data_IF_895364020423
#
_entry.id   IF_895364020423
#
_cell.length_a   1.000
_cell.length_b   1.000
_cell.length_c   1.000
_cell.angle_alpha   90.00
_cell.angle_beta   90.00
_cell.angle_gamma   90.00
#
_symmetry.space_group_name_H-M   'P 1'
#
loop_
_entity.id
_entity.type
_entity.pdbx_description
1 polymer ?
#
# COMPACT_ATOMS: atom_id res chain seq x y z
N UNK A 1 -18.98 -17.42 -25.82
CA UNK A 1 -17.91 -18.25 -25.65
C UNK A 1 -16.64 -17.19 -25.60
N UNK A 2 -16.07 -17.56 -24.15
CA UNK A 2 -15.03 -16.64 -23.66
C UNK A 2 -13.82 -17.30 -24.32
N UNK A 3 -13.28 -16.98 -25.10
CA UNK A 3 -11.60 -17.64 -25.26
C UNK A 3 -10.90 -17.86 -24.45
N UNK A 4 -10.89 -18.36 -23.80
CA UNK A 4 -9.74 -18.55 -22.70
C UNK A 4 -8.44 -17.99 -23.60
N UNK A 5 -8.18 -16.67 -22.77
CA UNK A 5 -6.65 -15.92 -23.08
C UNK A 5 -5.47 -17.36 -23.39
N UNK A 6 -5.24 -18.21 -23.58
CA UNK A 6 -3.91 -19.16 -23.73
C UNK A 6 -2.96 -18.02 -22.98
N UNK A 7 -2.47 -18.72 -21.72
CA UNK A 7 -1.10 -18.71 -20.44
C UNK A 7 0.00 -18.93 -21.35
N UNK A 8 0.92 -17.77 -21.74
CA UNK A 8 1.75 -18.55 -23.25
C UNK A 8 3.47 -19.25 -21.93
N UNK A 9 2.64 -18.95 -20.61
CA UNK A 9 3.71 -19.39 -19.69
C UNK A 9 3.21 -19.99 -18.42
N UNK A 10 2.13 -21.30 -18.87
CA UNK A 10 1.52 -21.77 -18.28
C UNK A 10 2.23 -22.90 -18.47
N UNK A 11 2.58 -23.88 -19.11
CA UNK A 11 3.52 -24.98 -19.43
C UNK A 11 4.87 -25.01 -18.68
N UNK A 12 5.78 -23.89 -19.32
CA UNK A 12 7.27 -23.72 -18.21
C UNK A 12 6.75 -23.52 -17.03
N UNK A 13 5.91 -22.70 -16.31
CA UNK A 13 5.41 -22.58 -15.21
C UNK A 13 5.34 -23.85 -14.63
N UNK A 14 4.32 -24.49 -14.87
CA UNK A 14 3.92 -26.03 -14.63
C UNK A 14 4.89 -26.56 -14.21
N UNK A 15 5.70 -26.89 -15.38
CA UNK A 15 6.85 -27.97 -15.71
C UNK A 15 8.36 -27.39 -14.30
N UNK A 16 8.55 -26.42 -14.54
CA UNK A 16 9.26 -25.94 -13.08
C UNK A 16 8.65 -25.72 -11.92
N UNK A 17 7.80 -25.86 -11.67
CA UNK A 17 7.04 -26.38 -10.49
C UNK A 17 7.16 -27.75 -9.58
N UNK A 18 7.04 -28.43 -11.18
CA UNK A 18 7.00 -30.35 -10.94
C UNK A 18 7.89 -30.63 -10.42
N UNK A 19 9.36 -29.91 -11.18
CA UNK A 19 10.55 -30.53 -11.28
C UNK A 19 11.60 -29.65 -9.73
N UNK A 20 10.80 -28.07 -9.14
CA UNK A 20 11.24 -27.70 -8.24
C UNK A 20 10.38 -28.77 -7.02
N UNK A 21 9.43 -29.37 -6.76
CA UNK A 21 8.77 -29.83 -5.82
C UNK A 21 9.15 -31.27 -5.83
N UNK A 22 9.77 -31.54 -6.92
CA UNK A 22 9.51 -33.24 -7.13
C UNK A 22 8.63 -33.74 -7.27
N UNK A 23 7.33 -33.44 -7.65
CA UNK A 23 6.47 -34.00 -8.39
C UNK A 23 5.50 -34.07 -9.22
N UNK A 24 5.30 -34.96 -10.13
CA UNK A 24 5.34 -35.20 -11.57
C UNK A 24 4.06 -34.75 -12.18
N UNK A 25 3.19 -34.86 -11.18
CA UNK A 25 1.68 -34.78 -11.15
C UNK A 25 1.10 -33.42 -10.22
N UNK A 26 2.28 -32.77 -10.08
CA UNK A 26 2.07 -31.37 -9.12
C UNK A 26 0.50 -30.43 -10.08
N UNK A 27 -0.31 -29.86 -9.39
CA UNK A 27 -1.41 -29.40 -10.33
C UNK A 27 -1.15 -28.04 -9.81
N UNK A 28 -1.04 -26.86 -10.79
CA UNK A 28 -1.38 -25.43 -10.34
C UNK A 28 -2.87 -24.72 -10.26
N UNK A 29 -3.25 -24.51 -8.98
CA UNK A 29 -4.88 -23.75 -9.10
C UNK A 29 -4.15 -22.16 -8.96
N UNK A 30 -5.31 -21.24 -9.81
CA UNK A 30 -5.03 -19.97 -9.48
C UNK A 30 -4.92 -19.07 -8.66
N UNK A 31 -4.03 -18.76 -7.64
CA UNK A 31 -4.38 -18.22 -6.29
C UNK A 31 -5.04 -17.00 -5.86
N UNK A 32 -3.98 -16.19 -6.74
CA UNK A 32 -4.57 -15.09 -7.01
C UNK A 32 -3.73 -13.88 -8.20
N UNK A 33 -4.44 -12.77 -8.56
CA UNK A 33 -3.83 -11.95 -9.58
C UNK A 33 -3.12 -10.65 -9.04
N UNK A 34 -2.24 -9.74 -9.10
CA UNK A 34 -1.62 -8.83 -8.70
C UNK A 34 -2.16 -7.50 -9.42
N UNK A 35 -2.43 -6.37 -9.10
CA UNK A 35 -2.67 -5.22 -10.07
C UNK A 35 -1.35 -5.10 -11.11
N UNK A 36 0.16 -5.79 -11.18
CA UNK A 36 0.56 -5.75 -11.46
C UNK A 36 1.03 -7.00 -13.07
N UNK A 37 2.12 -7.34 -12.89
CA UNK A 37 2.44 -8.55 -13.87
C UNK A 37 2.56 -9.64 -13.50
N UNK A 38 2.43 -9.68 -12.24
CA UNK A 38 2.86 -11.17 -10.81
C UNK A 38 1.54 -11.88 -11.39
N UNK A 39 2.14 -12.94 -11.26
CA UNK A 39 0.34 -14.24 -11.34
C UNK A 39 0.92 -15.12 -9.65
N UNK A 40 0.09 -15.84 -9.24
CA UNK A 40 0.38 -16.54 -8.06
C UNK A 40 -0.78 -17.98 -8.11
N UNK A 41 -0.24 -18.77 -7.91
CA UNK A 41 -0.67 -20.11 -8.36
C UNK A 41 -0.54 -20.87 -6.78
N UNK A 42 -1.15 -21.89 -6.60
CA UNK A 42 -1.43 -22.25 -5.51
C UNK A 42 -1.69 -24.45 -5.78
N UNK A 43 -0.16 -25.10 -5.24
CA UNK A 43 -0.50 -26.07 -4.98
C UNK A 43 -0.42 -26.52 -3.62
N UNK A 44 -0.96 -28.11 -3.80
CA UNK A 44 -0.70 -28.95 -2.67
C UNK A 44 0.29 -30.08 -2.88
N UNK A 45 1.19 -30.12 -2.19
CA UNK A 45 1.96 -31.54 -1.94
C UNK A 45 2.19 -32.21 -1.36
N UNK A 46 2.30 -33.54 -1.85
CA UNK A 46 1.67 -34.41 -0.70
C UNK A 46 2.88 -34.77 0.19
N UNK A 47 2.48 -34.42 1.84
CA UNK A 47 3.43 -34.72 3.00
C UNK A 47 4.03 -33.24 3.37
N UNK A 48 3.93 -32.15 2.27
CA UNK A 48 4.78 -31.25 2.78
C UNK A 48 3.71 -30.15 3.02
N UNK A 49 2.36 -29.84 2.63
CA UNK A 49 1.40 -29.09 2.43
C UNK A 49 1.23 -28.06 1.31
N UNK A 50 0.75 -26.78 1.48
CA UNK A 50 0.87 -26.32 0.39
C UNK A 50 1.68 -25.02 -0.23
N UNK A 51 2.00 -24.80 -1.34
CA UNK A 51 2.44 -23.78 -1.64
C UNK A 51 1.87 -23.27 -2.90
N UNK A 52 2.95 -21.85 -2.94
CA UNK A 52 2.07 -21.08 -3.74
C UNK A 52 3.49 -20.75 -4.73
N UNK A 53 3.25 -20.77 -6.17
CA UNK A 53 4.22 -20.54 -7.07
C UNK A 53 3.95 -18.96 -7.59
N UNK A 54 5.07 -17.74 -7.42
CA UNK A 54 5.00 -16.69 -7.99
C UNK A 54 5.60 -17.06 -9.49
N UNK A 55 5.07 -16.23 -10.67
CA UNK A 55 5.20 -16.10 -12.07
C UNK A 55 5.55 -14.59 -12.13
N UNK A 56 6.46 -14.57 -12.51
CA UNK A 56 7.20 -12.73 -12.61
C UNK A 56 7.72 -12.75 -14.32
N UNK A 57 6.88 -12.19 -15.39
CA UNK A 57 7.41 -12.49 -16.61
C UNK A 57 8.69 -11.83 -17.14
N UNK A 58 9.87 -12.57 -17.04
CA UNK A 58 10.92 -11.46 -17.03
C UNK A 58 11.34 -9.68 -17.96
N UNK A 59 10.08 -10.46 -19.18
CA UNK A 59 10.14 -9.42 -20.33
C UNK A 59 9.36 -8.13 -19.87
N UNK A 60 8.36 -8.29 -18.63
CA UNK A 60 7.39 -7.39 -18.18
C UNK A 60 8.09 -6.65 -16.57
N UNK A 61 8.66 -8.01 -15.94
CA UNK A 61 8.47 -7.57 -14.70
C UNK A 61 9.98 -8.30 -13.83
N UNK A 62 11.20 -7.94 -13.22
CA UNK A 62 12.29 -8.37 -13.23
C UNK A 62 11.98 -8.81 -11.91
N UNK A 63 12.28 -10.13 -11.53
CA UNK A 63 11.76 -10.64 -10.06
C UNK A 63 13.55 -10.21 -8.81
N UNK A 64 14.24 -10.02 -9.43
CA UNK A 64 15.57 -9.63 -8.65
C UNK A 64 15.33 -8.40 -7.91
N UNK A 65 14.22 -7.19 -7.68
CA UNK A 65 14.29 -6.46 -6.79
C UNK A 65 13.69 -7.14 -5.43
N UNK A 66 12.05 -7.92 -6.11
CA UNK A 66 11.32 -8.39 -5.39
C UNK A 66 12.52 -9.44 -3.77
N UNK A 67 13.35 -9.57 -4.77
CA UNK A 67 14.34 -11.42 -3.91
C UNK A 67 15.06 -10.05 -3.06
N UNK A 68 15.70 -9.23 -3.89
CA UNK A 68 16.62 -8.55 -2.71
C UNK A 68 15.86 -7.30 -1.48
N UNK A 69 14.53 -7.20 -1.73
CA UNK A 69 13.96 -6.83 -0.39
C UNK A 69 13.40 -7.92 0.52
N UNK A 70 13.07 -8.64 -0.17
CA UNK A 70 12.54 -10.16 0.52
C UNK A 70 13.82 -10.42 1.49
N UNK A 71 14.72 -10.79 1.15
CA UNK A 71 16.21 -10.71 1.82
C UNK A 71 16.66 -10.05 3.03
N UNK A 72 16.14 -8.73 2.50
CA UNK A 72 16.39 -7.59 3.41
C UNK A 72 15.25 -8.03 4.58
N UNK A 73 13.97 -7.36 4.61
CA UNK A 73 13.37 -7.94 5.31
C UNK A 73 13.27 -8.95 6.00
N UNK A 74 13.65 -10.63 5.69
CA UNK A 74 14.31 -11.26 6.15
C UNK A 74 15.19 -11.34 7.60
N UNK A 75 16.18 -10.80 6.86
CA UNK A 75 17.61 -10.92 7.01
C UNK A 75 16.93 -10.21 8.75
N UNK A 76 15.99 -8.67 8.48
CA UNK A 76 15.70 -7.82 9.54
C UNK A 76 14.99 -8.35 10.46
N UNK A 77 14.35 -9.68 10.20
CA UNK A 77 13.51 -10.35 11.36
C UNK A 77 12.16 -9.97 11.06
N UNK A 78 11.87 -9.42 9.93
CA UNK A 78 10.51 -9.13 9.19
C UNK A 78 9.88 -10.78 8.73
N UNK A 79 8.48 -11.12 8.89
CA UNK A 79 8.03 -11.97 8.72
C UNK A 79 7.53 -11.97 7.40
N UNK A 80 8.27 -12.63 6.02
CA UNK A 80 7.90 -12.82 4.92
C UNK A 80 7.40 -14.17 4.63
N UNK A 81 6.94 -14.24 3.42
CA UNK A 81 6.69 -16.00 3.06
C UNK A 81 8.58 -16.85 2.50
N UNK A 82 8.21 -17.62 3.15
CA UNK A 82 9.84 -18.22 2.90
C UNK A 82 10.11 -18.20 0.97
N UNK A 83 10.93 -18.55 0.83
CA UNK A 83 11.69 -18.88 -0.89
C UNK A 83 12.22 -19.98 -0.33
N UNK A 84 11.19 -20.97 -1.19
CA UNK A 84 11.33 -22.61 -1.40
C UNK A 84 12.42 -22.62 -2.25
N UNK A 85 11.96 -22.21 -3.18
CA UNK A 85 13.32 -22.23 -5.04
C UNK A 85 12.99 -21.22 -5.48
N UNK A 86 14.08 -20.86 -6.45
CA UNK A 86 14.22 -19.81 -7.18
C UNK A 86 14.62 -20.30 -8.49
N UNK A 87 13.99 -19.71 -9.90
CA UNK A 87 14.27 -19.44 -11.20
C UNK A 87 14.74 -17.69 -11.70
N UNK A 88 15.59 -17.29 -11.14
CA UNK A 88 15.18 -15.54 -11.82
C UNK A 88 15.63 -15.58 -12.69
N UNK A 89 16.02 -15.87 -14.04
CA UNK A 89 15.90 -15.84 -15.09
C UNK A 89 14.65 -16.48 -15.57
N UNK A 90 14.05 -17.28 -15.58
CA UNK A 90 12.68 -17.74 -15.85
C UNK A 90 11.41 -16.54 -15.16
N UNK A 91 11.83 -16.19 -14.28
CA UNK A 91 11.25 -15.43 -13.41
C UNK A 91 10.02 -16.09 -12.21
N UNK A 92 10.38 -17.64 -12.06
CA UNK A 92 9.70 -18.01 -11.17
C UNK A 92 10.36 -18.11 -9.89
N UNK A 93 9.05 -18.28 -8.57
CA UNK A 93 9.83 -18.34 -7.27
C UNK A 93 8.30 -19.55 -6.84
N UNK A 94 9.14 -20.39 -6.00
CA UNK A 94 8.47 -21.08 -5.02
C UNK A 94 8.50 -20.54 -3.47
N UNK A 95 7.35 -20.22 -3.66
CA UNK A 95 6.65 -19.83 -1.92
C UNK A 95 6.65 -20.18 -0.86
N UNK A 96 6.56 -20.40 0.28
CA UNK A 96 5.62 -20.64 1.20
C UNK A 96 4.18 -20.27 1.31
N UNK A 97 3.10 -21.15 1.11
CA UNK A 97 1.97 -20.82 1.32
C UNK A 97 1.31 -20.69 2.64
N UNK A 98 0.98 -19.16 2.93
CA UNK A 98 0.79 -18.48 4.10
C UNK A 98 -1.04 -18.60 4.51
N UNK A 99 -1.60 -19.22 3.50
CA UNK A 99 -3.20 -19.12 3.11
C UNK A 99 -3.74 -18.37 2.44
N UNK A 100 -5.21 -18.04 2.93
CA UNK A 100 -6.09 -17.51 1.49
C UNK A 100 -5.93 -16.07 2.02
N UNK A 101 -6.50 -15.91 3.91
CA UNK A 101 -7.21 -14.90 4.22
C UNK A 101 -5.97 -13.83 4.26
N UNK A 102 -5.92 -12.40 4.19
CA UNK A 102 -5.46 -11.59 4.89
C UNK A 102 -5.78 -11.24 6.14
N UNK A 103 -5.10 -9.67 6.40
CA UNK A 103 -5.80 -9.05 7.93
C UNK A 103 -7.22 -8.49 7.46
N UNK A 104 -7.28 -7.67 6.14
CA UNK A 104 -8.39 -7.09 6.20
C UNK A 104 -9.24 -8.75 6.17
N UNK A 105 -9.35 -9.62 6.07
CA UNK A 105 -10.88 -10.65 5.75
C UNK A 105 -10.89 -10.67 6.90
N UNK A 106 -10.23 -10.98 8.11
CA UNK A 106 -9.98 -11.20 9.24
C UNK A 106 -10.86 -10.63 10.29
N UNK A 107 -10.25 -8.97 10.05
CA UNK A 107 -10.36 -7.63 11.43
C UNK A 107 -11.35 -7.57 11.27
N UNK A 108 -11.63 -7.17 12.82
CA UNK A 108 -13.53 -6.59 13.01
C UNK A 108 -13.24 -5.59 14.35
N UNK A 109 -14.17 -5.14 14.93
CA UNK A 109 -13.97 -3.87 15.76
C UNK A 109 -13.87 -4.85 17.23
N UNK A 110 -13.81 -5.80 17.18
CA UNK A 110 -13.70 -6.60 18.36
C UNK A 110 -12.54 -7.29 18.35
N UNK A 111 -11.24 -7.41 17.54
CA UNK A 111 -10.01 -7.89 17.68
C UNK A 111 -9.05 -6.98 16.56
N UNK A 112 -9.45 -6.23 16.60
CA UNK A 112 -8.50 -5.05 16.06
C UNK A 112 -7.17 -4.47 16.82
N UNK A 113 -7.55 -4.18 18.16
CA UNK A 113 -6.39 -3.85 18.82
C UNK A 113 -5.23 -4.69 18.77
N UNK A 114 -5.57 -5.98 19.35
CA UNK A 114 -4.85 -7.11 18.68
C UNK A 114 -4.03 -7.24 17.90
N UNK A 115 -4.92 -7.27 16.49
CA UNK A 115 -4.31 -7.51 14.72
C UNK A 115 -2.87 -6.45 14.97
N UNK A 116 -3.47 -5.19 15.34
CA UNK A 116 -2.68 -3.56 15.10
C UNK A 116 -1.58 -3.51 15.98
N UNK A 117 -1.88 -4.77 16.98
CA UNK A 117 -0.52 -4.59 17.78
C UNK A 117 0.57 -5.81 17.32
N UNK A 118 0.13 -6.31 16.81
CA UNK A 118 0.97 -6.96 15.96
C UNK A 118 1.47 -6.96 14.48
N UNK A 119 0.92 -6.08 13.94
CA UNK A 119 1.15 -5.34 12.62
C UNK A 119 2.58 -4.04 13.40
N UNK A 120 2.08 -3.70 14.06
CA UNK A 120 3.20 -2.41 14.93
C UNK A 120 4.29 -3.89 14.97
N UNK A 121 4.13 -4.39 15.21
CA UNK A 121 5.45 -5.43 15.78
C UNK A 121 6.53 -5.59 14.47
N UNK A 122 5.73 -5.75 13.35
CA UNK A 122 6.12 -6.13 12.14
C UNK A 122 7.14 -4.49 11.57
N UNK A 123 6.39 -3.82 11.85
CA UNK A 123 6.11 -2.69 11.22
C UNK A 123 7.91 -1.85 11.68
N UNK A 124 7.96 -1.67 13.68
CA UNK A 124 8.85 -1.57 13.94
C UNK A 124 10.36 -2.77 13.24
N UNK A 125 10.07 -3.75 13.21
CA UNK A 125 11.17 -4.71 12.64
C UNK A 125 11.36 -3.97 11.44
N UNK A 126 10.70 -3.38 10.17
CA UNK A 126 10.64 -2.92 8.77
C UNK A 126 11.59 -1.51 8.99
N UNK A 127 11.40 -0.69 10.20
CA UNK A 127 11.51 0.70 10.23
C UNK A 127 13.29 0.62 11.15
N UNK A 128 13.50 -0.87 11.89
CA UNK A 128 14.75 -0.63 12.61
C UNK A 128 15.51 -1.33 11.23
N UNK A 129 15.54 -1.32 10.16
CA UNK A 129 16.48 -1.83 9.04
C UNK A 129 16.81 -0.14 8.58
N UNK A 130 18.22 -0.48 8.69
CA UNK A 130 18.94 0.68 7.94
C UNK A 130 18.62 0.51 6.36
N UNK A 131 18.05 1.75 5.65
CA UNK A 131 17.69 1.56 4.36
C UNK A 131 19.24 1.64 3.35
N UNK A 132 19.34 1.05 2.60
CA UNK A 132 20.40 0.62 1.56
C UNK A 132 20.58 1.91 0.94
N UNK A 133 21.68 2.28 0.74
CA UNK A 133 22.00 4.03 0.05
C UNK A 133 21.26 3.68 -1.41
N UNK A 134 21.55 2.57 -2.07
CA UNK A 134 20.93 2.48 -3.66
C UNK A 134 19.19 2.31 -3.36
N UNK A 135 18.62 2.33 -2.12
CA UNK A 135 17.23 2.32 -1.95
C UNK A 135 16.30 3.60 -2.60
N UNK A 136 15.53 4.23 -3.47
CA UNK A 136 14.80 4.84 -3.62
C UNK A 136 14.30 6.08 -2.39
N UNK A 137 14.27 6.94 -3.02
CA UNK A 137 14.01 8.18 -2.00
C UNK A 137 12.52 8.41 -2.23
N UNK A 138 11.91 8.36 -0.93
CA UNK A 138 10.97 9.34 -1.02
C UNK A 138 10.88 10.55 -1.52
N UNK A 139 11.44 11.52 -2.27
CA UNK A 139 11.93 12.51 -2.47
C UNK A 139 10.85 13.41 -3.45
N UNK A 140 11.04 14.97 -3.15
CA UNK A 140 10.29 15.55 -3.81
C UNK A 140 9.88 15.23 -4.95
N UNK A 141 9.89 15.14 -6.11
CA UNK A 141 10.20 14.54 -7.56
C UNK A 141 8.80 13.59 -7.23
N UNK A 142 9.30 12.26 -6.44
CA UNK A 142 8.03 11.14 -6.27
C UNK A 142 6.55 11.72 -5.75
N UNK A 143 6.99 12.38 -4.30
CA UNK A 143 5.53 13.21 -3.41
C UNK A 143 5.33 14.11 -4.82
N UNK A 144 5.64 14.68 -5.40
CA UNK A 144 4.90 15.68 -6.78
C UNK A 144 4.38 15.02 -7.75
N UNK A 145 4.90 13.69 -7.95
CA UNK A 145 4.27 13.08 -9.10
C UNK A 145 2.94 12.10 -8.50
N UNK A 146 3.42 12.04 -6.68
CA UNK A 146 2.00 11.71 -6.70
C UNK A 146 0.63 12.33 -6.32
N UNK A 147 1.40 13.29 -6.15
CA UNK A 147 0.13 14.67 -5.61
C UNK A 147 -0.95 15.12 -6.32
N UNK A 148 0.40 15.12 -7.98
CA UNK A 148 -0.75 15.37 -9.45
C UNK A 148 -1.69 14.35 -9.41
N UNK A 149 -1.49 13.09 -9.43
CA UNK A 149 -2.82 12.14 -9.79
C UNK A 149 -4.15 12.75 -9.13
N UNK A 150 -3.82 13.62 -8.17
CA UNK A 150 -5.09 14.02 -7.83
C UNK A 150 -5.89 14.97 -8.78
N UNK A 151 -5.18 16.00 -9.19
CA UNK A 151 -5.73 16.84 -10.36
C UNK A 151 -5.82 16.48 -11.38
N UNK A 152 -4.92 15.90 -12.03
CA UNK A 152 -4.84 14.91 -13.32
C UNK A 152 -6.21 14.11 -13.43
N UNK A 153 -6.47 12.83 -12.34
CA UNK A 153 -6.44 11.58 -12.27
C UNK A 153 -8.27 12.05 -12.23
N UNK A 154 -8.12 12.54 -10.62
CA UNK A 154 -9.93 13.13 -9.73
C UNK A 154 -10.55 14.07 -10.31
N UNK A 155 -9.28 14.78 -10.42
CA UNK A 155 -9.89 16.35 -10.79
C UNK A 155 -10.82 16.61 -12.28
N UNK A 156 -9.55 16.49 -12.51
CA UNK A 156 -10.01 16.15 -14.54
C UNK A 156 -10.50 15.28 -15.19
N UNK A 157 -10.17 13.95 -15.02
CA UNK A 157 -10.98 12.77 -15.44
C UNK A 157 -11.83 12.27 -15.02
N UNK A 158 -12.23 12.09 -13.86
CA UNK A 158 -12.92 11.04 -12.92
C UNK A 158 -14.16 12.73 -12.37
N UNK A 159 -13.78 13.78 -12.58
CA UNK A 159 -14.94 14.72 -11.67
C UNK A 159 -14.90 15.36 -12.72
N UNK A 160 -14.68 15.78 -14.01
CA UNK A 160 -14.81 16.79 -15.10
C UNK A 160 -14.35 18.05 -14.93
N UNK A 161 -13.61 18.24 -14.02
CA UNK A 161 -13.70 19.81 -13.43
C UNK A 161 -12.14 20.02 -14.18
N UNK A 162 -12.35 21.35 -14.49
CA UNK A 162 -11.42 22.42 -14.96
C UNK A 162 -10.63 23.05 -14.24
N UNK A 163 -9.72 22.93 -13.37
CA UNK A 163 -9.42 24.25 -12.22
C UNK A 163 -8.44 25.69 -13.14
N UNK A 164 -9.02 26.70 -12.96
CA UNK A 164 -8.64 27.90 -13.02
C UNK A 164 -7.41 28.49 -12.37
N UNK A 165 -6.37 29.00 -13.08
CA UNK A 165 -5.21 29.54 -12.56
C UNK A 165 -5.33 29.84 -11.11
N UNK A 166 -6.00 30.01 -10.62
CA UNK A 166 -6.02 30.61 -8.78
C UNK A 166 -6.24 29.22 -8.21
N UNK A 167 -7.18 27.87 -9.03
CA UNK A 167 -6.82 26.34 -8.11
C UNK A 167 -5.53 25.98 -8.29
N UNK A 168 -5.13 26.20 -9.33
CA UNK A 168 -4.17 25.18 -9.69
C UNK A 168 -2.71 25.93 -8.99
N UNK A 169 -2.83 27.75 -8.87
CA UNK A 169 -2.40 27.96 -7.56
C UNK A 169 -2.24 27.60 -6.10
N UNK A 170 -3.71 27.41 -5.38
CA UNK A 170 -3.86 27.21 -4.55
C UNK A 170 -3.40 25.21 -4.39
N UNK A 171 -3.55 24.74 -5.44
CA UNK A 171 -2.68 23.13 -5.08
C UNK A 171 -1.51 22.74 -5.04
N UNK A 172 -0.94 23.89 -5.93
CA UNK A 172 1.00 23.98 -5.67
C UNK A 172 1.29 24.43 -4.49
N UNK A 173 0.43 25.40 -3.75
CA UNK A 173 0.96 25.93 -2.36
C UNK A 173 0.28 24.75 -1.32
N UNK A 174 -0.36 24.21 -1.56
CA UNK A 174 -0.69 23.10 -0.62
C UNK A 174 0.41 21.58 -1.08
N UNK A 175 0.61 21.46 -2.09
CA UNK A 175 1.24 20.82 -2.45
C UNK A 175 2.81 20.82 -1.97
N UNK A 176 3.34 21.85 -2.47
CA UNK A 176 4.48 22.66 -1.25
C UNK A 176 5.04 22.43 0.20
N UNK A 177 3.20 22.32 1.24
CA UNK A 177 3.57 22.57 2.46
C UNK A 177 3.36 20.88 2.44
N UNK A 178 2.57 20.23 1.87
CA UNK A 178 2.68 18.46 1.84
C UNK A 178 4.28 17.84 1.78
N UNK A 179 4.44 18.19 0.27
CA UNK A 179 5.86 17.72 0.28
C UNK A 179 6.80 18.52 1.24
N UNK A 180 7.20 19.61 2.15
CA UNK A 180 8.13 20.08 2.91
C UNK A 180 7.71 19.15 3.83
N UNK A 181 6.50 19.46 4.39
CA UNK A 181 6.82 18.65 6.12
C UNK A 181 6.63 16.73 5.43
N UNK A 182 6.75 16.35 4.78
CA UNK A 182 7.54 14.55 4.44
C UNK A 182 8.53 14.93 4.59
N UNK A 183 9.23 15.71 4.07
CA UNK A 183 10.92 15.52 3.82
C UNK A 183 11.86 15.62 4.97
N UNK A 184 10.50 16.87 5.74
CA UNK A 184 11.22 17.45 7.19
C UNK A 184 11.18 16.02 7.93
N UNK A 185 10.46 14.79 7.80
CA UNK A 185 10.25 13.81 8.93
C UNK A 185 11.55 12.99 8.69
N UNK A 186 12.04 12.22 9.81
CA UNK A 186 12.97 11.09 9.83
C UNK A 186 12.88 10.37 9.29
N UNK A 187 14.03 9.93 8.43
CA UNK A 187 13.68 8.74 7.45
C UNK A 187 13.97 7.19 8.05
N UNK A 188 13.14 6.66 7.10
CA UNK A 188 13.44 4.91 7.59
C UNK A 188 12.62 3.85 6.21
N UNK A 189 13.28 2.86 6.34
CA UNK A 189 12.45 2.00 5.36
C UNK A 189 10.73 1.73 5.43
N UNK A 190 10.93 2.39 4.49
CA UNK A 190 9.10 3.04 4.37
C UNK A 190 8.50 1.53 3.52
N UNK A 191 7.47 0.74 3.81
CA UNK A 191 6.72 -0.21 2.76
C UNK A 191 6.18 0.27 1.70
N UNK A 192 5.47 1.54 1.95
CA UNK A 192 4.02 2.00 1.10
C UNK A 192 2.83 2.21 1.01
N UNK A 193 2.66 0.20 0.83
CA UNK A 193 1.68 -0.22 1.04
C UNK A 193 1.20 -1.14 2.26
N UNK A 194 1.66 -0.70 3.46
CA UNK A 194 1.49 -1.21 4.40
C UNK A 194 0.00 -1.27 5.51
N UNK A 195 -0.32 -2.09 4.59
CA UNK A 195 -2.18 -2.09 5.23
C UNK A 195 -2.38 -3.49 5.22
N UNK A 196 -3.90 -3.40 5.65
CA UNK A 196 -4.09 -5.04 6.23
C UNK A 196 -4.45 -5.96 5.07
N UNK A 197 -4.84 -5.45 3.72
CA UNK A 197 -5.10 -6.00 2.37
C UNK A 197 -3.22 -7.32 2.38
N UNK A 198 -2.19 -5.98 2.78
CA UNK A 198 -0.53 -6.98 2.74
C UNK A 198 -0.11 -7.56 3.79
N UNK A 199 -0.95 -8.17 4.74
CA UNK A 199 -0.79 -8.24 5.92
C UNK A 199 -1.32 -9.87 5.83
N UNK A 200 -0.74 -10.90 6.63
CA UNK A 200 -1.06 -12.33 6.94
C UNK A 200 -1.37 -12.50 7.89
N UNK A 201 -2.54 -13.16 8.93
CA UNK A 201 -2.51 -13.69 9.38
C UNK A 201 -1.36 -15.13 9.58
N UNK A 202 -0.70 -15.17 10.60
CA UNK A 202 -0.14 -16.73 10.72
C UNK A 202 0.28 -17.03 12.54
N UNK A 203 0.54 -18.47 12.55
CA UNK A 203 1.03 -19.03 14.28
C UNK A 203 2.07 -17.99 14.23
N UNK A 204 2.05 -17.03 15.50
CA UNK A 204 2.90 -16.09 16.44
C UNK A 204 2.93 -14.54 15.66
N UNK A 205 2.06 -14.54 14.82
CA UNK A 205 1.63 -12.96 14.26
C UNK A 205 1.47 -12.70 12.80
N UNK A 206 1.90 -11.59 12.07
CA UNK A 206 1.16 -11.50 10.57
C UNK A 206 2.54 -11.44 10.11
N UNK A 207 2.29 -11.96 8.61
CA UNK A 207 3.46 -12.07 7.99
C UNK A 207 3.38 -10.77 6.44
N UNK A 208 4.44 -10.56 6.48
CA UNK A 208 4.33 -8.82 5.52
C UNK A 208 4.23 -9.35 3.63
N UNK A 209 3.36 -9.00 3.08
CA UNK A 209 3.61 -8.95 2.00
C UNK A 209 3.65 -7.77 0.59
N UNK A 210 4.14 -7.74 -0.53
CA UNK A 210 3.83 -6.37 -1.58
C UNK A 210 4.89 -5.21 -0.98
N UNK A 211 6.01 -6.00 -0.41
CA UNK A 211 7.66 -5.36 0.18
C UNK A 211 8.37 -4.40 -1.32
N UNK A 212 7.87 -5.15 -2.62
CA UNK A 212 9.02 -4.46 -3.36
C UNK A 212 8.89 -3.16 -3.67
N UNK A 213 8.10 -2.34 -3.47
CA UNK A 213 8.45 -1.17 -3.78
C UNK A 213 8.79 -0.01 -2.21
N UNK A 214 9.27 -0.54 -1.90
CA UNK A 214 9.90 0.12 -0.36
C UNK A 214 11.05 0.68 -0.61
N UNK A 215 10.55 2.24 -0.20
CA UNK A 215 11.94 2.90 -0.13
C UNK A 215 12.19 3.69 0.91
N UNK A 216 13.13 4.69 1.26
CA UNK A 216 13.84 5.34 1.96
C UNK A 216 12.73 6.63 2.47
N UNK A 217 12.16 6.75 3.39
CA UNK A 217 11.20 7.74 3.41
C UNK A 217 10.29 8.23 4.74
N UNK A 218 9.38 8.96 5.28
CA UNK A 218 9.16 9.30 6.38
C UNK A 218 8.25 8.51 6.84
N UNK A 219 8.85 8.46 8.04
CA UNK A 219 8.51 7.41 9.50
C UNK A 219 7.71 7.46 9.80
N UNK A 220 6.10 8.35 9.48
CA UNK A 220 4.78 8.23 9.41
C UNK A 220 4.01 7.83 8.28
N UNK A 221 4.56 7.33 8.10
CA UNK A 221 3.81 7.14 6.28
C UNK A 221 2.77 5.60 6.62
N UNK A 222 3.96 4.40 6.55
CA UNK A 222 3.36 3.39 7.18
C UNK A 222 2.47 3.28 8.08
N UNK A 223 2.77 4.00 9.15
CA UNK A 223 0.99 3.64 10.51
C UNK A 223 0.53 4.74 10.26
N UNK A 224 0.50 5.63 9.32
CA UNK A 224 -0.41 6.35 8.49
C UNK A 224 -1.68 5.29 7.58
N UNK A 225 -0.64 4.69 6.75
CA UNK A 225 -1.35 3.69 6.01
C UNK A 225 -2.15 2.47 6.54
N UNK A 226 -1.72 2.31 7.38
CA UNK A 226 -2.34 1.14 8.21
C UNK A 226 -3.58 1.12 8.69
N UNK A 227 -3.56 2.26 9.90
CA UNK A 227 -4.71 3.43 10.31
C UNK A 227 -5.53 3.57 9.56
N UNK A 228 -5.09 4.48 8.61
CA UNK A 228 -6.09 4.85 7.75
C UNK A 228 -6.08 4.24 6.16
N UNK A 229 -6.46 2.95 6.33
CA UNK A 229 -6.81 2.04 5.26
C UNK A 229 -7.41 2.66 3.97
N UNK A 230 -7.01 1.91 2.61
CA UNK A 230 -8.05 2.06 2.11
C UNK A 230 -9.81 1.25 2.15
N UNK A 231 -9.76 0.01 2.39
CA UNK A 231 -10.29 -0.50 2.79
C UNK A 231 -11.69 -0.32 4.09
N UNK A 232 -10.82 0.13 4.91
CA UNK A 232 -11.46 0.05 6.54
C UNK A 232 -11.26 1.33 7.32
N UNK A 233 -12.57 1.34 7.58
CA UNK A 233 -12.55 2.61 8.45
C UNK A 233 -12.93 2.61 9.79
N UNK A 234 -11.65 3.50 10.48
CA UNK A 234 -12.07 3.11 12.11
C UNK A 234 -12.28 4.49 13.38
N UNK A 235 -12.89 4.63 13.84
CA UNK A 235 -13.44 5.71 14.64
C UNK A 235 -12.20 6.83 14.54
N UNK A 236 -12.02 8.19 14.37
CA UNK A 236 -10.63 8.98 15.06
C UNK A 236 -9.90 8.67 16.19
N UNK A 237 -10.94 8.37 17.00
CA UNK A 237 -10.76 8.78 18.66
C UNK A 237 -9.50 6.90 18.63
N UNK A 238 -9.61 5.98 17.64
CA UNK A 238 -9.08 5.20 17.86
C UNK A 238 -8.22 5.02 17.25
N UNK A 239 -8.08 5.80 15.81
CA UNK A 239 -6.82 5.93 15.24
C UNK A 239 -5.78 6.58 15.82
N UNK A 240 -6.64 7.42 16.26
CA UNK A 240 -4.94 8.37 17.06
C UNK A 240 -4.77 7.16 18.39
N UNK A 241 -5.60 6.90 18.84
CA UNK A 241 -4.91 6.13 20.06
C UNK A 241 -3.96 4.86 19.76
N UNK A 242 -3.96 3.98 18.81
CA UNK A 242 -2.98 3.72 17.86
C UNK A 242 -2.11 4.18 17.13
N UNK A 243 -2.02 5.20 16.54
CA UNK A 243 -1.29 6.07 16.43
C UNK A 243 0.23 6.36 17.39
N UNK A 244 -0.70 6.91 18.45
CA UNK A 244 0.09 7.28 19.85
C UNK A 244 0.90 6.15 20.61
N UNK A 245 0.25 4.81 20.49
CA UNK A 245 0.82 3.49 20.66
C UNK A 245 1.69 3.40 19.70
N UNK A 246 1.82 3.32 18.47
CA UNK A 246 2.71 3.04 17.46
C UNK A 246 4.28 4.03 18.52
N UNK A 247 3.43 5.06 17.99
CA UNK A 247 4.59 6.21 18.66
C UNK A 247 4.95 5.83 20.00
N UNK A 248 4.81 5.60 20.76
CA UNK A 248 5.52 5.24 22.06
C UNK A 248 6.50 4.17 21.94
N UNK A 249 5.83 2.88 21.54
CA UNK A 249 6.62 1.62 20.95
C UNK A 249 7.74 1.69 20.00
N UNK A 250 7.58 2.62 19.40
CA UNK A 250 8.80 3.66 18.75
C UNK A 250 10.08 3.70 18.80
N UNK A 251 9.66 5.25 20.18
CA UNK A 251 10.67 5.67 20.76
C UNK A 251 11.38 4.49 21.62
N UNK A 252 10.47 3.53 22.43
CA UNK A 252 11.35 2.59 23.06
C UNK A 252 12.20 1.72 22.17
N UNK A 253 11.84 1.50 20.89
CA UNK A 253 12.83 0.70 19.98
C UNK A 253 13.19 1.30 19.20
N UNK A 254 14.06 2.78 19.79
CA UNK A 254 15.21 3.50 18.59
C UNK A 254 14.53 4.01 17.33
N UNK A 255 13.66 4.12 17.35
CA UNK A 255 13.11 4.29 16.14
C UNK A 255 12.62 6.43 15.69
N UNK A 256 13.85 6.61 14.89
CA UNK A 256 13.61 8.02 15.01
C UNK A 256 11.91 8.90 14.65
N UNK A 257 11.18 8.83 15.68
CA UNK A 257 10.43 8.82 15.79
C UNK A 257 10.53 10.66 16.49
N UNK A 258 9.64 12.19 16.45
CA UNK A 258 9.83 13.14 17.49
C UNK A 258 9.39 12.70 18.31
N UNK A 259 10.09 13.55 19.54
CA UNK A 259 10.31 12.93 20.73
C UNK A 259 8.69 13.36 21.27
N UNK A 260 7.93 14.71 21.10
CA UNK A 260 6.73 14.94 21.05
C UNK A 260 5.72 14.50 20.38
N UNK A 261 4.55 13.74 21.09
CA UNK A 261 3.88 12.72 20.26
C UNK A 261 2.87 13.68 19.27
N UNK A 262 2.85 15.62 19.90
CA UNK A 262 1.46 16.15 19.32
C UNK A 262 2.18 16.13 17.77
N UNK A 263 4.09 16.71 18.11
CA UNK A 263 4.38 16.62 16.57
C UNK A 263 4.21 15.17 15.82
N UNK A 264 4.14 14.26 16.33
CA UNK A 264 4.28 12.75 15.43
C UNK A 264 3.07 12.65 14.61
N UNK A 265 1.70 13.30 15.31
CA UNK A 265 0.19 13.29 15.36
C UNK A 265 0.00 14.08 14.25
N UNK A 266 0.83 15.38 14.37
CA UNK A 266 0.68 16.38 13.44
C UNK A 266 1.30 15.74 11.10
N UNK A 267 2.67 15.31 12.10
CA UNK A 267 3.51 14.71 10.99
C UNK A 267 2.51 13.66 9.75
N UNK A 268 1.70 12.81 11.21
CA UNK A 268 1.05 11.66 10.63
C UNK A 268 -0.37 12.31 9.85
N UNK A 269 -0.82 12.89 10.13
CA UNK A 269 -2.10 14.00 9.72
C UNK A 269 -1.19 14.70 8.33
N UNK A 270 -0.43 15.24 7.99
CA UNK A 270 -0.03 16.37 6.69
C UNK A 270 0.57 14.65 5.65
N UNK A 271 1.06 13.75 5.98
CA UNK A 271 1.51 12.72 5.17
C UNK A 271 0.37 11.91 4.64
N UNK A 272 -0.85 11.62 5.68
CA UNK A 272 -2.21 11.25 5.31
C UNK A 272 -2.96 11.98 4.56
N UNK A 273 -2.94 13.24 4.29
CA UNK A 273 -3.29 14.67 3.46
C UNK A 273 -2.90 13.96 2.19
N UNK A 274 -1.65 13.75 1.51
CA UNK A 274 -0.71 13.54 0.85
C UNK A 274 -0.91 12.34 0.28
N UNK A 275 -1.19 11.35 0.74
CA UNK A 275 -1.34 9.68 0.69
C UNK A 275 -3.16 9.70 -0.10
N UNK A 276 -3.83 10.41 0.70
CA UNK A 276 -5.56 10.60 0.64
C UNK A 276 -5.54 10.76 -0.64
N UNK A 277 -5.28 12.20 -1.09
CA UNK A 277 -4.76 12.84 -2.41
C UNK A 277 -4.48 11.92 -3.79
N UNK A 278 -3.55 11.38 -3.12
CA UNK A 278 -2.86 10.21 -4.16
C UNK A 278 -3.27 9.14 -4.53
N UNK A 279 -4.01 8.49 -3.97
CA UNK A 279 -5.18 7.38 -3.73
C UNK A 279 -6.23 7.63 -4.50
N UNK A 280 -6.81 8.81 -4.03
CA UNK A 280 -8.11 9.29 -4.86
C UNK A 280 -8.08 9.37 -6.26
N UNK A 281 -7.14 10.33 -6.66
CA UNK A 281 -5.66 10.06 -8.22
C UNK A 281 -5.71 8.17 -8.70
N UNK A 282 -4.84 7.48 -8.11
CA UNK A 282 -4.88 6.04 -8.30
C UNK A 282 -5.55 5.06 -8.75
N UNK A 283 -7.34 5.66 -7.31
CA UNK A 283 -8.51 5.27 -7.93
C UNK A 283 -9.04 5.43 -9.17
N UNK A 284 -9.05 6.59 -9.15
CA UNK A 284 -9.76 7.74 -10.68
C UNK A 284 -9.04 7.11 -11.84
N UNK A 285 -7.70 6.96 -11.85
CA UNK A 285 -6.81 6.60 -12.56
C UNK A 285 -7.13 5.03 -13.36
N UNK A 286 -7.23 3.78 -11.70
CA UNK A 286 -7.49 2.41 -11.88
C UNK A 286 -8.97 2.15 -12.99
N UNK A 287 -10.31 3.44 -12.75
CA UNK A 287 -11.17 3.43 -12.94
C UNK A 287 -10.93 3.34 -14.66
N UNK A 288 -10.00 4.32 -14.91
CA UNK A 288 -10.33 5.03 -16.48
C UNK A 288 -9.39 4.61 -17.40
N UNK A 289 -8.38 4.46 -16.70
CA UNK A 289 -6.85 3.71 -17.87
C UNK A 289 -7.32 2.56 -17.91
N UNK A 290 -7.71 1.77 -16.90
CA UNK A 290 -6.97 0.29 -16.24
C UNK A 290 -8.69 -0.60 -16.40
N UNK A 291 -9.85 0.05 -16.62
CA UNK A 291 -11.43 -0.94 -16.93
C UNK A 291 -11.33 -1.29 -15.49
N UNK A 292 -11.20 -0.79 -14.11
CA UNK A 292 -10.92 -1.51 -12.48
C UNK A 292 -11.96 -0.18 -11.82
N UNK A 293 -13.48 -0.61 -12.19
CA UNK A 293 -14.48 0.41 -11.33
C UNK A 293 -14.70 0.19 -9.67
N UNK A 294 -13.88 -0.64 -9.58
CA UNK A 294 -14.84 -0.78 -7.59
C UNK A 294 -14.32 -0.31 -7.29
N UNK A 295 -12.52 0.39 -7.54
CA UNK A 295 -11.97 0.97 -6.53
C UNK A 295 -12.54 2.49 -5.97
N UNK A 296 -13.09 3.14 -7.20
CA UNK A 296 -13.57 4.49 -7.01
C UNK A 296 -15.11 4.69 -6.01
N UNK A 297 -15.57 3.46 -6.00
CA UNK A 297 -16.41 3.71 -4.49
C UNK A 297 -15.97 3.61 -3.64
N UNK A 298 -14.78 3.51 -2.97
CA UNK A 298 -13.68 3.75 -1.96
C UNK A 298 -13.77 5.20 -1.66
N UNK A 299 -13.66 6.19 -2.89
CA UNK A 299 -13.43 7.34 -3.14
C UNK A 299 -13.62 8.15 -1.63
N UNK A 300 -14.83 8.45 -1.45
CA UNK A 300 -15.76 8.56 0.01
C UNK A 300 -14.88 8.52 1.08
N UNK A 301 -14.77 7.54 1.25
CA UNK A 301 -13.49 7.31 2.30
C UNK A 301 -12.56 8.16 2.86
N UNK A 302 -11.96 8.51 1.31
CA UNK A 302 -10.84 9.38 1.89
C UNK A 302 -10.90 10.91 1.81
N UNK A 303 -12.40 11.09 1.08
CA UNK A 303 -12.39 12.35 1.40
C UNK A 303 -12.89 13.16 3.03
N UNK A 304 -13.74 11.03 3.75
CA UNK A 304 -13.85 12.02 5.14
C UNK A 304 -12.84 11.62 5.99
N UNK A 305 -11.57 11.31 5.54
CA UNK A 305 -10.38 11.61 5.97
C UNK A 305 -9.32 12.66 6.09
N UNK A 306 -9.88 13.34 4.55
CA UNK A 306 -9.55 14.81 4.20
C UNK A 306 -10.24 15.54 5.09
N UNK A 307 -11.57 16.08 5.17
CA UNK A 307 -12.47 16.74 6.11
C UNK A 307 -12.17 16.39 7.21
N UNK A 308 -11.47 15.21 8.22
CA UNK A 308 -11.04 15.10 9.24
C UNK A 308 -9.73 16.09 9.98
N UNK A 309 -8.83 16.28 8.91
CA UNK A 309 -7.45 16.00 8.78
C UNK A 309 -7.25 17.99 8.74
N UNK A 310 -8.13 18.64 7.68
CA UNK A 310 -7.87 19.65 6.75
C UNK A 310 -8.27 20.78 7.92
N UNK A 311 -9.18 20.63 8.60
CA UNK A 311 -9.37 21.73 9.80
C UNK A 311 -8.46 22.05 10.75
N UNK A 312 -7.59 21.13 11.62
CA UNK A 312 -6.42 21.11 12.02
C UNK A 312 -5.45 21.69 11.25
N UNK A 313 -5.32 22.20 9.81
CA UNK A 313 -4.28 22.22 9.34
C UNK A 313 -4.49 23.93 8.13
N UNK A 314 -4.37 24.79 9.04
CA UNK A 314 -4.70 26.10 8.26
C UNK A 314 -4.04 26.47 6.71
N UNK A 315 -3.05 26.20 7.10
CA UNK A 315 -1.60 26.53 5.99
C UNK A 315 -1.93 25.30 4.70
N UNK A 316 -3.22 24.64 5.00
CA UNK A 316 -3.83 23.93 3.42
C UNK A 316 -5.39 24.29 3.34
N UNK A 317 -5.62 25.72 3.99
CA UNK A 317 -6.77 25.98 3.62
C UNK A 317 -6.93 26.33 1.90
N UNK A 318 -5.95 26.60 1.44
CA UNK A 318 -6.33 26.80 -0.56
C UNK A 318 -6.68 25.48 -1.15
N UNK A 319 -6.45 24.38 -0.21
CA UNK A 319 -6.23 23.05 -0.88
C UNK A 319 -8.27 22.92 -0.30
N UNK A 320 -8.41 23.00 0.74
CA UNK A 320 -9.85 23.00 1.55
C UNK A 320 -10.86 23.63 0.61
N UNK A 321 -10.43 25.22 0.06
CA UNK A 321 -11.01 25.70 -0.62
C UNK A 321 -11.36 25.07 -2.22
N UNK A 322 -10.37 24.47 -2.56
CA UNK A 322 -10.39 23.54 -4.06
C UNK A 322 -11.55 22.57 -3.70
N UNK A 323 -10.94 21.80 -2.74
CA UNK A 323 -12.01 20.65 -2.55
C UNK A 323 -13.91 21.42 -2.36
N UNK A 324 -14.12 22.16 -1.75
CA UNK A 324 -15.32 22.79 -1.32
C UNK A 324 -15.79 23.08 -2.99
N UNK A 325 -15.27 23.99 -3.54
CA UNK A 325 -15.65 24.25 -4.48
C UNK A 325 -15.77 23.21 -5.82
N UNK A 326 -15.06 22.42 -5.99
CA UNK A 326 -15.14 21.47 -7.55
C UNK A 326 -15.53 20.27 -6.83
N UNK A 327 -15.20 19.85 -5.74
CA UNK A 327 -14.85 18.06 -5.62
C UNK A 327 -16.79 17.75 -5.01
N UNK A 328 -16.64 18.58 -4.07
CA UNK A 328 -18.35 18.74 -3.29
C UNK A 328 -19.67 18.77 -4.02
N UNK A 329 -19.54 20.04 -5.49
CA UNK A 329 -20.57 20.32 -5.85
C UNK A 329 -20.74 19.09 -7.39
N UNK A 330 -19.57 18.60 -7.74
CA UNK A 330 -19.65 17.26 -8.53
C UNK A 330 -20.13 15.94 -8.12
N UNK A 331 -19.58 15.67 -6.95
CA UNK A 331 -19.84 14.46 -6.12
C UNK A 331 -21.67 14.62 -6.36
N UNK A 332 -22.19 15.80 -5.56
CA UNK A 332 -23.41 15.87 -5.46
C UNK A 332 -24.45 15.74 -6.86
N UNK A 333 -23.69 15.94 -7.83
CA UNK A 333 -24.29 15.89 -9.02
C UNK A 333 -24.36 14.38 -9.57
N UNK A 334 -23.15 13.98 -9.78
CA UNK A 334 -23.06 12.31 -9.82
C UNK A 334 -24.44 11.52 -8.64
N UNK A 335 -24.12 12.13 -7.49
CA UNK A 335 -24.86 10.98 -6.96
C UNK A 335 -26.52 10.99 -7.42
N UNK A 336 -27.20 12.84 -7.30
CA UNK A 336 -28.64 12.77 -8.18
C UNK A 336 -28.95 12.12 -9.06
N UNK A 337 -27.57 12.03 -10.38
CA UNK A 337 -27.96 11.26 -11.53
C UNK A 337 -27.97 9.79 -11.39
N UNK A 338 -27.64 9.42 -10.50
CA UNK A 338 -27.42 7.76 -10.51
C UNK A 338 -28.99 7.49 -9.52
N UNK A 339 -29.86 7.94 -8.99
CA UNK A 339 -31.02 7.61 -7.80
C UNK A 339 -32.37 8.35 -8.62
#
# INVERSE_FOLDING_TARGET
>A
MSTAIEDPRAAARDDWARAATGQPDLALARASADAGFRSYWRATVPGQGSVVVMDSPPALEDVRPWLRMHDLLERGGVRVPRVLARDTDAGFLLLEDLGADTLLHVIDAGNADAHFDAAIDQLLRIQAIPAPDDLPHYDEALLGRELRLFDEWFLGRHLGVQPGCGDLEALDLAYRVLIDAALAQPRVLVHRDYMPRNLMPVDGGLAVLDFQDAVAGPVAYDPTSLFKDAFLSWPPERVEGWLLRYHARALDAGIPVPAAPERFLRDARLIGIQRHLKVLGIFARLHHRDGKPKYIADAPRFLAYLDDALPLHPELAPLAGVIERHVRPALATATAAAG
#
